data_IF_878949100768
#
_entry.id   IF_878949100768
#
_cell.length_a   1.000
_cell.length_b   1.000
_cell.length_c   1.000
_cell.angle_alpha   90.00
_cell.angle_beta   90.00
_cell.angle_gamma   90.00
#
_symmetry.space_group_name_H-M   'P 1'
#
loop_
_entity.id
_entity.type
_entity.pdbx_description
1 polymer ?
#
# COMPACT_ATOMS: atom_id res chain seq x y z
N UNK A 1 3.98 -0.20 15.71
CA UNK A 1 4.10 -0.55 14.39
C UNK A 1 2.99 -0.65 13.30
N UNK A 2 2.43 0.02 12.45
CA UNK A 2 1.05 0.03 11.02
C UNK A 2 1.96 -0.90 9.91
N UNK A 3 1.13 -1.81 9.67
CA UNK A 3 1.54 -1.85 8.37
C UNK A 3 0.65 -1.72 7.07
N UNK A 4 0.34 -1.62 6.35
CA UNK A 4 -0.34 -1.46 5.49
C UNK A 4 -0.05 -2.17 3.91
N UNK A 5 -0.82 -3.48 4.10
CA UNK A 5 -0.85 -4.48 3.39
C UNK A 5 -1.68 -4.36 1.76
N UNK A 6 -1.28 -4.78 0.60
CA UNK A 6 -2.10 -4.65 -0.36
C UNK A 6 -1.52 -6.34 -0.69
N UNK A 7 -2.81 -7.27 -0.59
CA UNK A 7 -2.43 -8.98 -1.10
C UNK A 7 -3.53 -8.83 -2.02
N UNK A 8 -2.86 -9.44 -3.36
CA UNK A 8 -3.36 -9.78 -4.87
C UNK A 8 -3.86 -11.58 -5.14
N UNK A 9 -4.57 -11.71 -4.85
CA UNK A 9 -4.63 -13.59 -4.82
C UNK A 9 -5.48 -14.28 -6.52
N UNK A 10 -5.20 -14.93 -7.05
CA UNK A 10 -5.64 -15.69 -8.11
C UNK A 10 -6.29 -16.54 -7.62
N UNK A 11 -7.51 -16.60 -7.65
CA UNK A 11 -8.22 -17.82 -7.56
C UNK A 11 -8.96 -18.56 -8.73
N UNK A 12 -8.72 -20.14 -8.41
CA UNK A 12 -9.63 -20.93 -9.51
C UNK A 12 -10.40 -22.04 -8.53
N UNK A 13 -11.39 -21.77 -8.90
CA UNK A 13 -12.69 -23.26 -8.51
C UNK A 13 -12.84 -22.97 -7.25
N UNK A 14 -12.72 -21.94 -6.58
CA UNK A 14 -13.09 -21.34 -5.30
C UNK A 14 -11.87 -21.51 -4.20
N UNK A 15 -10.41 -21.95 -4.79
CA UNK A 15 -9.25 -22.14 -4.33
C UNK A 15 -8.29 -20.97 -4.44
N UNK A 16 -7.89 -20.33 -3.74
CA UNK A 16 -5.83 -19.66 -4.07
C UNK A 16 -5.12 -20.21 -4.63
N UNK A 17 -5.12 -20.60 -6.14
CA UNK A 17 -3.67 -21.03 -6.39
C UNK A 17 -2.85 -20.27 -7.41
N UNK A 18 -2.53 -18.71 -6.21
CA UNK A 18 -1.20 -17.96 -6.33
C UNK A 18 -1.46 -16.63 -5.62
N UNK A 19 -0.65 -16.27 -5.12
CA UNK A 19 -0.58 -15.19 -4.55
C UNK A 19 0.94 -14.03 -4.51
N UNK A 20 0.56 -12.92 -3.82
CA UNK A 20 1.25 -12.06 -4.14
C UNK A 20 1.01 -10.17 -3.25
N UNK A 21 1.96 -9.93 -2.30
CA UNK A 21 1.93 -9.05 -1.20
C UNK A 21 2.52 -8.11 -1.66
N UNK A 22 2.26 -7.29 -1.27
CA UNK A 22 3.02 -5.73 -0.96
C UNK A 22 2.80 -5.10 0.34
N UNK A 23 4.16 -4.93 1.46
CA UNK A 23 3.89 -4.56 2.27
C UNK A 23 4.87 -2.94 2.52
N UNK A 24 3.77 -1.95 3.45
CA UNK A 24 4.71 -0.76 3.43
C UNK A 24 4.16 -0.60 5.00
N UNK A 25 4.94 0.82 5.58
CA UNK A 25 3.93 1.22 6.48
C UNK A 25 4.30 2.60 6.25
N UNK A 26 3.57 4.07 6.94
CA UNK A 26 3.25 5.24 7.08
C UNK A 26 5.16 5.67 7.53
N UNK A 27 5.71 6.56 6.77
CA UNK A 27 6.92 7.33 6.76
C UNK A 27 8.12 6.24 6.42
N UNK A 28 7.84 4.96 6.03
CA UNK A 28 9.05 3.91 5.64
C UNK A 28 9.65 4.72 4.33
N UNK A 29 9.16 5.61 3.59
CA UNK A 29 9.46 6.42 2.44
C UNK A 29 8.88 7.74 2.82
N UNK A 30 9.82 8.35 3.31
CA UNK A 30 9.38 10.00 3.26
C UNK A 30 9.23 11.20 1.60
N UNK A 31 7.97 11.42 2.21
CA UNK A 31 7.57 12.43 0.73
C UNK A 31 9.22 13.45 0.32
N UNK A 32 9.54 13.35 -0.80
CA UNK A 32 10.62 14.34 -0.73
C UNK A 32 9.80 15.74 -1.01
N UNK A 33 11.11 16.65 -0.29
CA UNK A 33 10.41 17.45 -0.18
C UNK A 33 10.36 19.10 -1.42
N UNK A 34 10.74 18.92 -2.57
CA UNK A 34 10.37 19.10 -3.61
C UNK A 34 8.65 19.44 -3.77
N UNK A 35 8.36 18.26 -4.01
CA UNK A 35 6.50 18.09 -4.12
C UNK A 35 5.38 18.69 -2.98
N UNK A 36 5.95 19.54 -1.83
CA UNK A 36 4.82 19.99 -0.77
C UNK A 36 3.95 20.56 -1.21
N UNK A 37 4.44 21.56 -2.31
CA UNK A 37 3.29 22.19 -2.62
C UNK A 37 2.74 22.12 -3.90
N UNK A 38 2.50 20.68 -4.19
CA UNK A 38 2.04 20.21 -5.30
C UNK A 38 0.80 19.05 -5.64
N UNK A 39 0.89 18.99 -3.54
CA UNK A 39 0.02 17.72 -3.44
C UNK A 39 -0.72 17.68 -2.40
N UNK A 40 -2.44 17.61 -2.25
CA UNK A 40 -3.07 17.65 -1.45
C UNK A 40 -3.29 16.51 -0.19
N UNK A 41 -2.64 16.68 0.44
CA UNK A 41 -2.88 15.07 1.60
C UNK A 41 -4.27 14.47 1.66
N UNK A 42 -4.24 13.90 1.54
CA UNK A 42 -5.47 12.71 1.57
C UNK A 42 -5.02 12.07 3.36
N UNK A 43 -6.35 12.49 4.16
CA UNK A 43 -6.53 12.23 5.49
C UNK A 43 -7.33 10.63 5.05
N UNK A 44 -6.73 9.77 5.68
CA UNK A 44 -7.16 8.37 5.81
C UNK A 44 -7.79 8.47 7.18
N UNK A 45 -9.27 8.23 7.09
CA UNK A 45 -10.14 8.30 8.62
C UNK A 45 -10.09 6.81 8.98
#
# INVERSE_FOLDING_TARGET
MVYRAVSLWTVRDGEIVGAREYWTSPGQDPAPRWRAGYVEPLVAD
#
